data_IF_880544820980
#
_entry.id   IF_880544820980
#
_cell.length_a   1.000
_cell.length_b   1.000
_cell.length_c   1.000
_cell.angle_alpha   90.00
_cell.angle_beta   90.00
_cell.angle_gamma   90.00
#
_symmetry.space_group_name_H-M   'P 1'
#
loop_
_entity.id
_entity.type
_entity.pdbx_description
1 polymer ?
#
# COMPACT_ATOMS: atom_id res chain seq x y z
N UNK A 1 -6.74 5.88 26.71
CA UNK A 1 -6.03 5.79 25.81
C UNK A 1 -6.98 4.82 24.66
N UNK A 2 -7.54 5.33 23.78
CA UNK A 2 -8.37 5.01 22.71
C UNK A 2 -7.88 4.03 21.73
N UNK A 3 -8.55 3.26 21.40
CA UNK A 3 -8.60 1.96 19.92
C UNK A 3 -8.44 3.29 18.48
N UNK A 4 -7.78 2.60 17.64
CA UNK A 4 -7.81 3.41 16.22
C UNK A 4 -9.26 2.19 16.03
N UNK A 5 -10.02 3.14 15.41
CA UNK A 5 -11.20 2.39 14.59
C UNK A 5 -10.72 2.17 13.42
N UNK A 6 -10.70 1.85 12.27
CA UNK A 6 -9.99 1.57 11.06
C UNK A 6 -11.40 0.94 10.43
N UNK A 7 -11.24 1.74 9.24
CA UNK A 7 -12.52 0.68 7.80
C UNK A 7 -11.18 0.89 6.45
N UNK A 8 -11.74 -0.65 5.90
CA UNK A 8 -11.18 -1.04 4.95
C UNK A 8 -11.81 -0.88 4.05
N UNK A 9 -11.46 -0.35 2.65
CA UNK A 9 -11.98 -0.78 1.51
C UNK A 9 -11.38 -1.71 0.25
N UNK A 10 -11.64 -2.56 -0.12
CA UNK A 10 -11.80 -3.87 -0.71
C UNK A 10 -10.64 -5.10 0.11
N UNK A 11 -11.39 -6.02 0.48
CA UNK A 11 -11.29 -6.97 1.35
C UNK A 11 -10.44 -8.19 0.50
N UNK A 12 -9.42 -7.88 0.07
CA UNK A 12 -8.63 -8.23 -0.79
C UNK A 12 -7.09 -9.55 0.01
N UNK A 13 -6.28 -9.13 -0.82
CA UNK A 13 -4.74 -10.56 -0.33
C UNK A 13 -4.65 -9.44 0.65
N UNK A 14 -4.07 -7.97 0.48
CA UNK A 14 -3.18 -7.46 1.06
C UNK A 14 -4.62 -7.17 2.85
N UNK A 15 -6.00 -7.20 2.39
CA UNK A 15 -6.49 -7.11 4.03
C UNK A 15 -6.63 -8.22 4.44
N UNK A 16 -6.52 -9.00 3.65
CA UNK A 16 -6.00 -10.68 4.65
C UNK A 16 -4.36 -10.24 5.38
N UNK A 17 -3.56 -9.89 4.74
CA UNK A 17 -1.95 -9.98 5.44
C UNK A 17 -2.57 -9.00 6.70
N UNK A 18 -3.24 -7.53 6.23
CA UNK A 18 -3.06 -6.56 6.95
C UNK A 18 -3.84 -7.05 8.35
N UNK A 19 -5.01 -7.88 8.39
CA UNK A 19 -5.82 -8.06 9.14
C UNK A 19 -5.07 -9.07 10.41
N UNK A 20 -4.65 -10.28 9.34
CA UNK A 20 -3.73 -11.64 10.37
C UNK A 20 -2.57 -10.82 11.16
N UNK A 21 -1.96 -9.76 10.21
CA UNK A 21 -0.61 -8.79 10.91
C UNK A 21 -0.85 -8.53 12.28
N UNK A 22 -2.41 -7.78 12.01
CA UNK A 22 -2.56 -7.02 13.37
C UNK A 22 -3.00 -8.38 14.69
N UNK A 23 -3.46 -8.81 14.07
CA UNK A 23 -3.87 -10.41 14.94
C UNK A 23 -2.79 -10.96 15.77
N UNK A 24 -1.37 -11.09 15.04
CA UNK A 24 -0.49 -11.66 15.00
C UNK A 24 0.48 -10.91 16.36
N UNK A 25 0.83 -9.32 15.90
CA UNK A 25 1.13 -8.86 17.41
C UNK A 25 0.24 -8.48 18.11
N UNK A 26 -0.80 -8.75 17.71
CA UNK A 26 -1.67 -8.59 19.32
C UNK A 26 -1.78 -9.82 20.11
N UNK A 27 -2.07 -10.54 19.37
CA UNK A 27 -1.27 -12.06 20.48
C UNK A 27 -0.31 -12.20 21.23
N UNK A 28 0.93 -11.73 20.28
CA UNK A 28 2.55 -12.01 20.59
C UNK A 28 2.70 -10.16 20.21
N UNK A 29 2.91 -10.02 21.96
CA UNK A 29 2.95 -8.48 22.27
C UNK A 29 4.34 -7.88 22.10
N UNK A 30 5.48 -8.99 22.50
CA UNK A 30 6.63 -9.20 22.49
C UNK A 30 7.36 -9.13 21.15
N UNK A 31 6.72 -9.40 20.27
CA UNK A 31 7.45 -10.01 18.98
C UNK A 31 7.60 -8.46 18.11
N UNK A 32 8.63 -8.31 17.40
CA UNK A 32 8.79 -6.68 16.76
C UNK A 32 9.44 -7.22 15.67
N UNK A 33 10.14 -8.37 15.39
CA UNK A 33 10.27 -8.62 13.91
C UNK A 33 9.08 -8.37 12.63
N UNK A 34 10.13 -7.82 11.81
CA UNK A 34 9.09 -7.29 10.96
C UNK A 34 8.17 -6.09 10.86
N UNK A 35 8.22 -5.11 12.24
CA UNK A 35 7.97 -3.90 11.88
C UNK A 35 8.72 -2.64 11.80
N UNK A 36 8.37 -1.63 11.19
CA UNK A 36 9.38 -0.59 10.96
C UNK A 36 9.24 0.11 12.50
N UNK A 37 8.03 0.07 12.77
CA UNK A 37 8.45 1.16 14.06
C UNK A 37 7.61 0.01 15.06
N UNK A 38 7.64 -0.78 16.24
CA UNK A 38 6.98 -1.20 17.57
C UNK A 38 6.31 -0.32 18.07
N UNK A 39 5.98 1.08 18.35
CA UNK A 39 4.90 2.18 18.67
C UNK A 39 5.15 3.41 17.76
N UNK A 40 4.49 4.06 17.64
CA UNK A 40 4.15 5.44 17.08
C UNK A 40 3.16 6.29 17.76
N UNK A 41 4.18 7.50 18.48
CA UNK A 41 4.20 7.71 20.12
C UNK A 41 3.81 7.04 20.78
N UNK A 42 2.23 6.84 21.29
CA UNK A 42 1.47 5.72 22.21
C UNK A 42 0.82 4.66 21.94
N UNK A 43 0.64 4.42 20.42
CA UNK A 43 0.10 3.50 19.23
C UNK A 43 0.57 2.41 19.11
N UNK A 44 0.16 1.45 20.19
CA UNK A 44 0.88 -0.15 19.47
C UNK A 44 0.29 -0.82 18.40
N UNK A 45 0.34 -1.78 17.66
CA UNK A 45 0.05 -2.62 16.22
C UNK A 45 -1.64 -2.97 17.01
N UNK A 46 -1.79 -3.39 18.22
CA UNK A 46 -2.83 -3.48 19.11
C UNK A 46 -3.63 -3.02 19.63
N UNK A 47 -3.55 -1.45 18.92
CA UNK A 47 -4.49 -0.33 18.89
C UNK A 47 -5.41 -0.19 17.96
N UNK A 48 -4.81 -1.23 16.72
CA UNK A 48 -6.27 -0.88 15.42
C UNK A 48 -6.77 -2.07 16.25
N UNK A 49 -8.45 -1.29 15.78
CA UNK A 49 -9.56 -2.16 15.49
C UNK A 49 -10.36 -1.87 14.53
N UNK A 50 -10.17 -2.99 14.08
CA UNK A 50 -10.87 -2.77 12.70
C UNK A 50 -12.60 -2.50 13.08
N UNK A 51 -13.16 -1.80 12.59
CA UNK A 51 -14.90 -1.17 12.38
C UNK A 51 -16.05 -1.66 11.64
N UNK A 52 -15.39 -1.51 10.37
CA UNK A 52 -16.04 -1.91 8.85
C UNK A 52 -14.92 -2.14 8.19
N UNK A 53 -15.98 -3.05 7.15
CA UNK A 53 -15.14 -2.87 5.57
C UNK A 53 -15.89 -2.60 4.90
N UNK A 54 -15.31 -2.91 3.08
CA UNK A 54 -16.51 -2.35 2.04
C UNK A 54 -15.91 -3.32 1.08
N UNK A 55 -16.68 -4.29 0.14
CA UNK A 55 -16.65 -4.95 -0.93
C UNK A 55 -17.56 -5.03 -1.65
N UNK A 56 -17.20 -5.81 -3.18
CA UNK A 56 -18.50 -5.82 -4.14
C UNK A 56 -18.48 -7.45 -4.40
N UNK A 57 -17.63 -7.88 -3.85
CA UNK A 57 -18.19 -9.84 -4.07
C UNK A 57 -18.91 -9.98 -2.98
N UNK A 58 -19.54 -10.88 -3.38
CA UNK A 58 -20.60 -11.59 -3.12
C UNK A 58 -20.62 -12.46 -1.93
N UNK A 59 -19.67 -13.00 -2.04
CA UNK A 59 -19.41 -13.82 -1.41
C UNK A 59 -18.23 -13.47 0.20
N UNK A 60 -18.10 -11.82 0.09
CA UNK A 60 -17.25 -11.66 1.02
C UNK A 60 -18.69 -10.35 1.67
N UNK A 61 -19.47 -9.29 0.80
CA UNK A 61 -20.22 -8.70 1.54
C UNK A 61 -21.68 -9.36 2.55
N UNK A 62 -21.89 -8.72 3.55
CA UNK A 62 -22.49 -9.44 4.50
C UNK A 62 -21.51 -10.33 5.47
N UNK A 63 -20.31 -10.78 5.22
CA UNK A 63 -19.55 -11.67 6.34
C UNK A 63 -19.06 -10.98 7.54
N UNK A 64 -18.63 -11.19 8.35
CA UNK A 64 -17.75 -10.74 8.88
C UNK A 64 -16.29 -10.72 8.38
N UNK A 65 -15.48 -9.51 8.77
CA UNK A 65 -14.35 -9.23 8.43
C UNK A 65 -13.24 -10.39 8.67
N UNK A 66 -13.20 -10.81 9.84
CA UNK A 66 -12.14 -12.27 10.38
C UNK A 66 -12.48 -13.23 9.38
N UNK A 67 -13.37 -13.62 8.73
CA UNK A 67 -13.87 -14.64 7.77
C UNK A 67 -13.91 -14.62 6.41
N UNK A 68 -14.56 -12.81 6.43
CA UNK A 68 -14.36 -12.17 4.32
C UNK A 68 -13.18 -12.29 4.23
N UNK A 69 -11.65 -12.12 4.80
CA UNK A 69 -10.69 -12.14 4.44
C UNK A 69 -10.01 -13.62 4.24
N UNK A 70 -10.85 -15.02 4.41
CA UNK A 70 -10.34 -16.21 4.02
C UNK A 70 -11.45 -16.51 2.96
N UNK A 71 -12.11 -15.68 2.00
CA UNK A 71 -13.25 -15.92 1.24
C UNK A 71 -12.77 -15.36 -0.06
N UNK A 72 -13.30 -15.86 -1.41
CA UNK A 72 -13.03 -15.39 -2.48
C UNK A 72 -11.30 -15.80 -3.15
N UNK A 73 -10.86 -15.11 -4.21
CA UNK A 73 -9.89 -15.13 -4.45
C UNK A 73 -8.58 -14.38 -3.80
N UNK A 74 -8.64 -14.32 -2.32
CA UNK A 74 -7.91 -14.15 -2.03
C UNK A 74 -6.68 -15.06 -1.32
N UNK A 75 -5.64 -14.68 -2.22
CA UNK A 75 -4.40 -15.25 -1.86
C UNK A 75 -3.21 -14.77 -1.86
N UNK A 76 -2.69 -15.40 -0.32
CA UNK A 76 -1.66 -14.69 0.48
C UNK A 76 -1.13 -15.91 1.69
N UNK A 77 -0.08 -16.15 1.76
CA UNK A 77 0.02 -17.16 3.11
C UNK A 77 -0.80 -17.05 4.12
N UNK A 78 -0.75 -17.57 5.09
CA UNK A 78 -1.55 -17.60 6.38
C UNK A 78 -0.42 -17.11 6.96
N UNK A 79 -0.49 -15.91 8.18
CA UNK A 79 0.24 -15.27 9.15
C UNK A 79 -0.03 -15.88 10.53
N UNK A 80 -1.45 -15.77 10.37
CA UNK A 80 -2.29 -16.80 11.58
C UNK A 80 -3.62 -16.69 11.41
N UNK A 81 -4.32 -17.43 12.58
CA UNK A 81 -5.66 -17.02 12.41
C UNK A 81 -5.98 -15.90 12.86
N UNK A 82 -6.99 -15.17 12.16
CA UNK A 82 -7.67 -13.65 12.76
C UNK A 82 -8.28 -13.68 14.12
N UNK A 83 -8.29 -12.66 15.22
CA UNK A 83 -8.90 -12.39 16.02
C UNK A 83 -10.41 -11.90 15.35
N UNK A 84 -11.44 -12.22 16.45
CA UNK A 84 -12.62 -12.02 16.00
C UNK A 84 -12.98 -10.51 16.39
N UNK A 85 -13.55 -10.09 15.02
CA UNK A 85 -13.89 -8.54 14.80
C UNK A 85 -15.37 -8.33 14.85
N UNK A 86 -15.74 -7.44 15.22
CA UNK A 86 -17.25 -7.47 14.76
C UNK A 86 -17.54 -6.89 13.35
N UNK A 87 -16.32 -6.13 12.83
CA UNK A 87 -16.88 -5.25 11.93
C UNK A 87 -18.00 -6.66 10.83
N UNK A 88 -17.90 -5.76 9.89
CA UNK A 88 -19.26 -6.49 8.90
C UNK A 88 -18.49 -5.77 7.65
N UNK A 89 -18.31 -6.94 6.58
CA UNK A 89 -18.18 -6.23 4.98
C UNK A 89 -19.40 -5.85 4.58
N UNK A 90 -19.97 -4.55 4.17
CA UNK A 90 -20.80 -3.76 4.08
C UNK A 90 -20.50 -3.72 1.70
N UNK A 91 -21.55 -4.04 1.10
CA UNK A 91 -21.94 -3.35 -0.19
C UNK A 91 -21.39 -1.97 -0.09
N UNK A 92 -20.20 -1.54 -0.76
CA UNK A 92 -19.92 -0.19 -1.52
C UNK A 92 -19.99 0.35 -2.65
N UNK A 93 -20.42 0.79 -3.19
CA UNK A 93 -20.44 1.22 -4.70
C UNK A 93 -19.58 0.43 -5.63
N UNK A 94 -19.27 -0.32 -7.06
CA UNK A 94 -18.44 -0.85 -7.52
C UNK A 94 -17.15 0.14 -8.51
N UNK A 95 -18.45 1.55 -9.19
CA UNK A 95 -17.70 2.18 -10.08
C UNK A 95 -16.52 1.73 -11.12
N UNK A 96 -15.59 2.24 -10.97
CA UNK A 96 -14.64 1.73 -11.82
C UNK A 96 -13.25 0.74 -11.13
N UNK A 97 -14.23 0.23 -9.76
CA UNK A 97 -13.15 -0.55 -8.65
C UNK A 97 -12.99 -2.00 -9.69
N UNK A 98 -13.73 -2.72 -10.44
CA UNK A 98 -13.63 -3.77 -11.29
C UNK A 98 -13.61 -4.07 -12.62
N UNK A 99 -12.55 -4.27 -13.54
CA UNK A 99 -12.96 -4.25 -15.15
C UNK A 99 -13.70 -5.47 -15.06
N UNK A 100 -13.82 -5.44 -16.78
CA UNK A 100 -14.51 -6.76 -17.06
C UNK A 100 -14.55 -7.97 -17.05
N UNK A 101 -12.98 -8.15 -17.20
CA UNK A 101 -12.18 -9.05 -17.50
C UNK A 101 -11.78 -10.10 -15.84
N UNK A 102 -12.07 -9.03 -14.34
CA UNK A 102 -12.43 -9.61 -13.82
C UNK A 102 -13.71 -10.20 -12.77
N UNK A 103 -14.66 -9.77 -13.79
CA UNK A 103 -16.09 -10.19 -13.44
C UNK A 103 -16.14 -11.84 -13.42
N UNK A 104 -17.38 -12.33 -12.59
CA UNK A 104 -17.16 -13.63 -12.79
C UNK A 104 -16.17 -15.02 -12.39
N UNK A 105 -15.18 -14.27 -12.49
CA UNK A 105 -13.94 -14.93 -12.38
C UNK A 105 -13.17 -14.87 -10.84
N UNK A 106 -12.45 -13.68 -10.59
CA UNK A 106 -12.18 -12.60 -9.80
C UNK A 106 -12.68 -12.52 -8.49
N UNK A 107 -14.15 -11.83 -9.57
CA UNK A 107 -14.93 -11.16 -8.48
C UNK A 107 -16.25 -11.38 -8.97
N UNK A 108 -17.31 -12.26 -8.05
CA UNK A 108 -18.43 -12.16 -8.10
C UNK A 108 -19.35 -10.90 -7.83
N UNK A 109 -20.03 -10.27 -8.49
CA UNK A 109 -20.88 -8.75 -7.77
C UNK A 109 -21.95 -9.13 -7.33
N UNK A 110 -22.29 -8.40 -6.21
CA UNK A 110 -23.11 -8.79 -5.22
C UNK A 110 -24.32 -8.02 -5.68
N UNK A 111 -25.40 -8.17 -5.72
CA UNK A 111 -26.64 -7.69 -6.00
C UNK A 111 -27.39 -7.21 -4.50
N UNK A 112 -26.76 -7.49 -3.31
CA UNK A 112 -26.98 -6.48 -2.41
C UNK A 112 -26.91 -4.68 -2.82
N UNK A 113 -28.14 -3.83 -2.48
CA UNK A 113 -28.13 -2.75 -2.75
C UNK A 113 -26.38 -2.28 -1.79
N UNK A 114 -26.40 -0.76 -2.62
CA UNK A 114 -25.20 -0.63 -2.18
C UNK A 114 -25.82 0.67 -1.01
N UNK A 115 -24.95 0.41 -0.05
CA UNK A 115 -25.11 1.03 1.18
C UNK A 115 -24.80 2.73 1.39
N UNK A 116 -25.16 3.20 2.28
CA UNK A 116 -24.96 5.00 2.59
C UNK A 116 -23.18 4.72 3.32
N UNK A 117 -22.15 4.68 2.47
CA UNK A 117 -20.78 4.93 3.10
C UNK A 117 -20.50 5.46 4.44
N UNK A 118 -20.79 6.84 4.12
CA UNK A 118 -20.39 7.64 5.23
C UNK A 118 -21.55 7.83 6.07
N UNK A 119 -22.76 7.09 6.10
CA UNK A 119 -23.42 6.99 7.34
C UNK A 119 -22.70 5.40 8.28
N UNK A 120 -22.98 4.83 7.31
CA UNK A 120 -21.85 3.68 7.97
C UNK A 120 -20.36 4.00 8.52
N UNK A 121 -19.64 4.57 8.20
CA UNK A 121 -18.60 5.24 8.77
C UNK A 121 -18.75 6.11 9.85
N UNK A 122 -19.76 7.30 10.30
CA UNK A 122 -20.36 7.48 11.02
C UNK A 122 -20.71 6.63 12.33
N UNK A 123 -21.57 5.52 11.97
CA UNK A 123 -22.17 4.94 13.05
C UNK A 123 -21.16 4.04 13.40
N UNK A 124 -20.00 3.40 12.69
CA UNK A 124 -18.85 2.58 12.87
C UNK A 124 -17.93 3.39 14.10
N UNK A 125 -17.98 4.77 14.35
CA UNK A 125 -16.82 5.75 14.49
C UNK A 125 -15.30 5.77 14.36
N UNK A 126 -15.29 5.42 12.82
CA UNK A 126 -14.47 5.22 12.02
C UNK A 126 -13.21 6.45 12.31
N UNK A 127 -11.82 6.17 12.69
CA UNK A 127 -10.72 7.11 12.67
C UNK A 127 -10.35 7.08 11.14
N UNK A 128 -9.69 6.00 10.72
CA UNK A 128 -9.32 6.15 9.43
C UNK A 128 -9.70 5.19 8.86
N UNK A 129 -9.69 5.37 7.42
CA UNK A 129 -10.36 4.81 5.90
C UNK A 129 -9.14 4.03 5.67
N UNK A 130 -8.75 3.09 4.81
CA UNK A 130 -7.88 2.02 3.94
C UNK A 130 -8.19 1.60 3.20
N UNK A 131 -7.64 2.88 1.96
CA UNK A 131 -7.98 1.90 0.58
C UNK A 131 -7.42 1.33 -0.39
N UNK A 132 -7.70 -0.07 -0.55
CA UNK A 132 -7.13 -0.99 -1.05
C UNK A 132 -8.14 -1.37 -2.23
N UNK A 133 -8.44 -0.79 -2.78
CA UNK A 133 -9.17 -1.39 -4.02
C UNK A 133 -8.54 -1.61 -5.12
N UNK A 134 -8.23 -2.24 -6.26
CA UNK A 134 -7.59 -2.57 -7.24
C UNK A 134 -6.96 -1.32 -7.57
N UNK A 135 -5.57 -1.28 -8.58
CA UNK A 135 -5.10 -0.44 -9.01
C UNK A 135 -5.73 0.46 -10.00
N UNK A 136 -5.51 1.55 -10.38
CA UNK A 136 -6.75 2.09 -11.68
C UNK A 136 -8.03 2.73 -11.33
N UNK A 137 -8.36 2.48 -9.94
CA UNK A 137 -9.49 2.56 -9.91
C UNK A 137 -9.71 3.92 -9.45
N UNK A 138 -9.93 5.08 -9.90
CA UNK A 138 -9.72 6.19 -9.82
C UNK A 138 -11.01 6.79 -9.87
N UNK A 139 -11.91 6.43 -9.98
CA UNK A 139 -13.32 7.14 -9.79
C UNK A 139 -13.77 6.24 -8.47
N UNK A 140 -13.59 4.79 -7.77
CA UNK A 140 -13.85 4.30 -6.84
C UNK A 140 -13.05 5.09 -5.65
N UNK A 141 -11.87 5.49 -5.56
CA UNK A 141 -10.77 6.27 -4.96
C UNK A 141 -11.26 7.33 -4.20
N UNK A 142 -11.80 8.58 -5.45
CA UNK A 142 -12.19 9.48 -5.36
C UNK A 142 -13.60 9.34 -4.65
N UNK A 143 -14.55 8.93 -4.77
CA UNK A 143 -15.39 8.58 -4.26
C UNK A 143 -15.08 8.75 -2.71
N UNK A 144 -14.87 7.17 -2.13
CA UNK A 144 -14.70 7.00 -1.21
C UNK A 144 -13.71 7.83 -0.08
N UNK A 145 -13.06 8.70 -1.17
CA UNK A 145 -12.38 9.55 -0.28
C UNK A 145 -13.08 11.03 0.47
N UNK A 146 -14.12 11.41 -1.24
CA UNK A 146 -14.95 12.31 0.05
C UNK A 146 -16.39 11.76 0.57
N UNK A 147 -16.40 10.22 0.39
CA UNK A 147 -17.26 9.96 1.79
C UNK A 147 -16.73 10.05 3.11
N UNK A 148 -15.39 9.48 3.14
CA UNK A 148 -14.62 9.71 4.41
C UNK A 148 -14.27 10.93 4.94
N UNK A 149 -14.39 11.73 3.98
CA UNK A 149 -14.39 13.38 4.05
C UNK A 149 -15.35 14.10 4.82
N UNK A 150 -17.27 13.19 4.23
CA UNK A 150 -17.93 13.47 4.96
C UNK A 150 -18.32 12.88 6.29
N UNK A 151 -18.25 11.93 6.85
CA UNK A 151 -18.09 10.93 8.01
C UNK A 151 -16.62 11.88 9.06
N UNK A 152 -16.19 12.47 8.41
CA UNK A 152 -15.35 12.77 9.15
C UNK A 152 -13.64 12.17 9.84
N UNK A 153 -13.59 11.31 8.72
CA UNK A 153 -12.44 10.56 8.50
C UNK A 153 -11.01 10.94 8.13
N UNK A 154 -9.95 10.46 8.71
CA UNK A 154 -8.55 10.37 7.64
C UNK A 154 -8.54 9.72 6.52
N UNK A 155 -7.96 9.62 5.54
CA UNK A 155 -7.80 8.74 4.64
C UNK A 155 -6.35 8.34 4.06
N UNK A 156 -6.10 7.04 4.37
CA UNK A 156 -5.13 6.75 3.94
C UNK A 156 -5.13 5.60 1.82
N UNK A 157 -4.77 6.46 1.23
CA UNK A 157 -4.39 5.91 -0.10
C UNK A 157 -3.32 4.90 -0.72
N UNK A 158 -3.39 3.28 -0.53
CA UNK A 158 -2.57 2.69 -0.70
C UNK A 158 -2.35 2.02 -2.16
N UNK A 159 -3.05 2.87 -2.95
CA UNK A 159 -2.93 2.82 -4.77
C UNK A 159 -2.53 4.24 -5.56
N UNK A 160 -2.12 3.71 -6.61
CA UNK A 160 -1.40 4.85 -7.16
C UNK A 160 -2.04 6.01 -7.70
N UNK A 161 -3.71 5.68 -7.45
CA UNK A 161 -4.74 7.22 -7.82
C UNK A 161 -4.44 7.93 -7.16
N UNK A 162 -3.78 9.17 -8.07
CA UNK A 162 -3.64 10.56 -7.57
C UNK A 162 -4.58 11.36 -6.54
N UNK A 163 -4.33 11.64 -5.01
CA UNK A 163 -5.34 12.00 -4.06
C UNK A 163 -3.93 12.64 -2.97
N UNK A 164 -3.12 12.28 -2.39
CA UNK A 164 -2.30 13.16 -1.59
C UNK A 164 -1.33 14.33 -2.49
N UNK A 165 -1.09 13.36 -3.50
CA UNK A 165 -0.05 14.58 -4.70
C UNK A 165 -0.66 15.52 -4.64
N UNK A 166 -1.74 16.01 -4.87
CA UNK A 166 -3.01 16.54 -5.21
C UNK A 166 -3.21 17.28 -4.28
N UNK A 167 -2.87 18.84 -4.14
CA UNK A 167 -3.01 19.66 -3.13
C UNK A 167 -4.30 20.35 -2.87
N UNK A 168 -5.36 20.03 -3.97
CA UNK A 168 -6.61 20.65 -3.22
C UNK A 168 -7.42 19.18 -2.37
N UNK A 169 -6.93 18.11 -2.65
CA UNK A 169 -7.36 17.10 -1.94
C UNK A 169 -6.86 17.24 -0.65
N UNK A 170 -5.25 17.59 -0.25
CA UNK A 170 -4.83 17.34 0.84
C UNK A 170 -5.63 18.87 1.48
N UNK A 171 -5.38 19.37 1.19
CA UNK A 171 -6.30 21.10 1.92
C UNK A 171 -7.69 20.55 2.56
N UNK A 172 -8.71 20.11 1.45
CA UNK A 172 -9.76 19.56 2.33
C UNK A 172 -9.57 18.95 2.96
N UNK A 173 -8.55 18.09 3.61
CA UNK A 173 -8.31 17.20 4.81
C UNK A 173 -8.14 18.05 5.93
N UNK A 174 -7.35 18.77 5.56
CA UNK A 174 -6.23 19.82 6.72
C UNK A 174 -7.33 20.53 6.99
N UNK A 175 -8.34 21.35 6.38
CA UNK A 175 -9.43 22.24 6.62
C UNK A 175 -10.48 21.73 7.32
N UNK A 176 -10.67 20.32 7.70
CA UNK A 176 -11.98 19.13 8.20
C UNK A 176 -10.76 18.76 9.54
N UNK A 177 -9.41 19.16 10.13
CA UNK A 177 -8.65 18.44 11.27
C UNK A 177 -8.36 16.98 10.64
N UNK A 178 -7.89 16.78 9.53
CA UNK A 178 -8.17 15.27 9.18
C UNK A 178 -6.76 14.97 8.69
N UNK A 179 -6.14 14.05 8.49
CA UNK A 179 -5.20 13.65 7.48
C UNK A 179 -5.61 12.95 6.37
N UNK A 180 -4.40 13.03 5.71
CA UNK A 180 -4.49 12.39 3.91
C UNK A 180 -3.07 11.83 3.85
N UNK A 181 -3.21 10.14 3.50
CA UNK A 181 -1.64 9.69 3.24
C UNK A 181 -1.78 8.92 2.21
N UNK A 182 -0.70 9.42 1.26
CA UNK A 182 -0.88 8.88 0.09
C UNK A 182 0.72 9.09 -1.07
N UNK A 183 0.47 8.95 -2.51
CA UNK A 183 -0.42 8.22 -2.99
C UNK A 183 1.05 6.44 -3.01
N UNK A 184 0.34 5.44 -3.35
CA UNK A 184 0.91 4.20 -3.54
C UNK A 184 1.54 3.33 -2.71
N UNK A 185 1.27 2.87 -1.73
CA UNK A 185 2.00 2.30 -0.28
C UNK A 185 3.26 1.50 -0.86
N UNK A 186 4.10 1.75 0.10
CA UNK A 186 5.80 1.03 0.36
C UNK A 186 5.55 -0.42 0.54
N UNK A 187 6.28 -1.29 -0.21
CA UNK A 187 6.50 -2.39 0.58
C UNK A 187 7.73 -2.23 1.48
N UNK A 188 8.22 -3.16 2.64
CA UNK A 188 9.08 -3.35 3.20
C UNK A 188 10.29 -3.21 2.50
N UNK A 189 10.83 -4.54 1.41
CA UNK A 189 11.81 -4.67 0.70
C UNK A 189 11.02 -5.06 -0.23
N UNK A 190 10.63 -4.18 -1.66
CA UNK A 190 10.91 -4.66 -2.86
C UNK A 190 11.22 -4.40 -3.98
N UNK A 191 11.26 -4.84 -5.22
CA UNK A 191 12.36 -4.70 -6.02
C UNK A 191 12.30 -3.29 -6.58
N UNK A 192 11.49 -2.44 -6.31
CA UNK A 192 12.07 -0.89 -6.86
C UNK A 192 13.03 -0.50 -5.77
N UNK A 193 13.13 -0.66 -4.31
CA UNK A 193 13.53 -0.39 -3.42
C UNK A 193 15.30 -0.76 -3.87
N UNK A 194 15.03 -2.16 -4.09
CA UNK A 194 16.37 -3.09 -3.84
C UNK A 194 17.08 -2.29 -5.89
N UNK A 195 16.41 -2.52 -6.53
CA UNK A 195 16.76 -2.19 -8.13
C UNK A 195 17.25 -0.30 -7.76
N UNK A 196 16.53 0.61 -7.37
CA UNK A 196 17.33 2.04 -7.05
C UNK A 196 18.52 2.14 -6.30
N UNK A 197 18.62 0.85 -5.08
CA UNK A 197 20.09 1.24 -4.31
C UNK A 197 21.05 0.81 -5.39
N UNK A 198 20.99 -0.46 -5.65
CA UNK A 198 21.75 -0.86 -6.66
C UNK A 198 22.40 0.22 -7.74
N UNK A 199 21.34 0.56 -8.38
CA UNK A 199 21.60 1.56 -9.56
C UNK A 199 22.37 2.82 -8.70
N UNK A 200 21.72 3.40 -8.09
CA UNK A 200 22.99 4.64 -6.69
C UNK A 200 23.98 4.52 -6.72
N UNK A 201 24.11 3.32 -5.68
CA UNK A 201 25.57 2.73 -5.51
C UNK A 201 26.62 2.70 -6.85
N UNK A 202 26.10 1.90 -7.96
CA UNK A 202 26.95 2.00 -8.97
C UNK A 202 27.23 3.23 -9.94
N UNK A 203 26.38 4.17 -9.83
CA UNK A 203 26.57 5.40 -10.39
C UNK A 203 27.59 6.25 -9.22
N UNK A 204 27.40 6.04 -7.99
CA UNK A 204 28.71 6.77 -7.05
C UNK A 204 29.85 6.79 -7.08
N UNK A 205 30.00 4.95 -7.60
CA UNK A 205 31.30 3.96 -7.54
C UNK A 205 31.74 4.42 -8.97
N UNK A 206 30.85 5.51 -10.19
CA UNK A 206 31.61 5.53 -11.30
C UNK A 206 31.19 4.36 -12.34
N UNK A 207 30.62 3.53 -11.71
CA UNK A 207 30.33 2.31 -12.98
C UNK A 207 29.21 2.81 -13.87
N UNK A 208 29.90 2.44 -15.30
CA UNK A 208 28.62 2.65 -16.03
C UNK A 208 27.90 1.51 -16.30
N UNK A 209 26.48 1.69 -16.35
CA UNK A 209 25.60 0.70 -16.23
C UNK A 209 25.30 0.21 -17.83
N UNK A 210 25.59 -0.60 -18.41
CA UNK A 210 25.04 -1.21 -19.89
C UNK A 210 23.89 -1.89 -20.11
N UNK A 211 23.55 -2.44 -19.29
CA UNK A 211 22.04 -2.51 -18.82
C UNK A 211 21.62 -2.80 -18.00
N UNK A 212 20.26 -2.79 -17.65
CA UNK A 212 19.94 -2.94 -16.52
C UNK A 212 17.98 -3.38 -16.30
N UNK A 213 17.67 -4.76 -15.96
CA UNK A 213 16.17 -5.20 -16.55
C UNK A 213 15.66 -5.92 -15.37
N UNK A 214 14.41 -5.37 -14.96
CA UNK A 214 13.31 -6.24 -14.30
C UNK A 214 12.68 -6.29 -14.50
N UNK A 215 11.75 -7.93 -14.21
CA UNK A 215 10.95 -8.88 -14.27
C UNK A 215 10.60 -9.30 -13.08
N UNK A 216 9.21 -8.65 -13.26
CA UNK A 216 7.72 -9.16 -12.06
C UNK A 216 7.33 -10.10 -12.36
N UNK A 217 7.67 -11.18 -11.72
CA UNK A 217 6.36 -12.43 -12.35
C UNK A 217 5.37 -12.82 -10.63
N UNK A 218 4.24 -12.34 -10.59
CA UNK A 218 3.25 -12.84 -9.86
C UNK A 218 1.34 -13.38 -10.11
N UNK A 219 0.93 -13.64 -9.61
CA UNK A 219 -0.39 -14.73 -9.75
C UNK A 219 -1.35 -13.85 -8.43
N UNK A 220 -1.36 -12.55 -8.12
CA UNK A 220 -2.90 -12.68 -7.31
C UNK A 220 -3.15 -11.21 -8.35
N UNK A 221 -4.77 -11.22 -7.61
CA UNK A 221 -5.22 -10.79 -8.70
C UNK A 221 -5.47 -9.06 -9.04
N UNK A 222 -4.10 -8.52 -7.70
CA UNK A 222 -3.86 -7.31 -8.62
C UNK A 222 -2.91 -7.37 -9.66
N UNK A 223 -1.83 -8.33 -10.22
CA UNK A 223 -0.80 -8.90 -11.00
C UNK A 223 -2.18 -8.80 -12.20
N UNK A 224 -2.93 -9.53 -12.46
CA UNK A 224 -3.70 -9.59 -13.41
C UNK A 224 -5.04 -8.56 -13.95
N UNK A 225 -4.96 -7.38 -12.49
CA UNK A 225 -5.43 -6.46 -13.06
C UNK A 225 -4.62 -5.43 -13.81
N UNK A 226 -3.72 -5.75 -13.37
CA UNK A 226 -2.26 -4.81 -14.04
C UNK A 226 -1.92 -4.87 -15.26
N UNK A 227 -2.36 -6.20 -16.19
CA UNK A 227 -2.24 -6.55 -17.46
C UNK A 227 -2.98 -5.77 -18.20
N UNK A 228 -4.40 -5.03 -17.92
CA UNK A 228 -5.29 -4.50 -18.36
C UNK A 228 -5.21 -3.09 -17.88
N UNK A 229 -4.58 -2.51 -16.72
CA UNK A 229 -4.81 -0.98 -16.58
C UNK A 229 -2.87 -0.39 -16.49
N UNK A 230 -2.25 -1.28 -17.16
CA UNK A 230 -0.81 -1.22 -15.89
C UNK A 230 0.11 -0.45 -17.42
N UNK A 231 -0.47 -0.35 -18.59
CA UNK A 231 -0.17 0.44 -20.11
C UNK A 231 1.25 1.52 -19.98
N UNK A 232 0.22 2.22 -19.01
CA UNK A 232 1.49 3.79 -18.92
C UNK A 232 2.35 3.30 -17.60
N UNK A 233 2.42 2.36 -16.86
CA UNK A 233 3.23 2.54 -15.39
C UNK A 233 4.52 1.52 -15.60
N UNK A 234 4.88 1.08 -16.64
CA UNK A 234 6.02 0.73 -17.27
C UNK A 234 7.56 1.27 -17.25
N UNK A 235 6.15 2.51 -18.12
CA UNK A 235 7.25 3.92 -18.90
C UNK A 235 7.62 4.55 -18.02
N UNK A 236 6.72 4.86 -16.52
CA UNK A 236 6.93 5.73 -15.59
C UNK A 236 7.71 5.01 -14.57
N UNK A 237 7.94 3.75 -14.33
CA UNK A 237 8.75 2.96 -13.54
C UNK A 237 10.14 2.80 -13.99
N UNK A 238 10.19 2.66 -15.33
CA UNK A 238 11.68 2.97 -16.34
C UNK A 238 12.05 4.16 -16.15
N UNK A 239 11.17 5.41 -16.09
CA UNK A 239 11.60 6.65 -16.22
C UNK A 239 12.13 7.13 -14.75
N UNK A 240 11.15 6.81 -13.93
CA UNK A 240 11.73 7.34 -12.29
C UNK A 240 13.10 6.39 -11.77
N UNK A 241 13.69 5.17 -12.52
CA UNK A 241 14.74 4.26 -12.61
C UNK A 241 15.72 5.17 -13.39
N UNK A 242 15.42 6.20 -14.23
CA UNK A 242 16.57 6.72 -15.17
C UNK A 242 17.64 7.70 -14.24
N UNK A 243 16.53 8.73 -13.09
CA UNK A 243 17.49 9.56 -12.35
C UNK A 243 18.57 8.79 -11.52
N UNK A 244 18.70 7.60 -11.83
CA UNK A 244 19.72 6.79 -10.33
C UNK A 244 20.71 6.61 -11.71
N UNK A 245 20.56 7.06 -12.75
CA UNK A 245 21.50 6.51 -13.57
C UNK A 245 22.60 7.15 -14.05
N UNK A 246 23.80 7.21 -14.62
CA UNK A 246 24.42 8.82 -15.49
C UNK A 246 23.82 8.66 -16.59
N UNK A 247 24.52 9.67 -17.28
CA UNK A 247 23.76 10.29 -18.42
C UNK A 247 24.00 9.36 -19.69
N UNK A 248 24.43 8.65 -19.76
CA UNK A 248 25.25 7.74 -20.78
C UNK A 248 24.95 6.03 -20.35
N UNK A 249 24.47 5.70 -19.28
CA UNK A 249 23.61 4.56 -19.01
C UNK A 249 22.65 3.99 -19.34
N UNK A 250 22.33 2.91 -19.88
CA UNK A 250 21.55 2.22 -20.61
C UNK A 250 20.34 2.10 -20.16
N UNK A 251 19.15 2.81 -20.56
CA UNK A 251 17.98 2.45 -20.37
C UNK A 251 16.85 1.26 -19.18
N UNK A 252 16.63 1.80 -18.20
CA UNK A 252 15.94 0.67 -17.69
C UNK A 252 14.61 0.12 -17.97
N UNK A 253 14.55 -1.61 -18.34
CA UNK A 253 13.42 -1.62 -18.50
C UNK A 253 12.60 -2.56 -17.32
N UNK A 254 11.44 -2.42 -17.25
CA UNK A 254 10.84 -3.17 -15.71
C UNK A 254 9.26 -3.89 -16.84
N UNK A 255 9.46 -4.97 -16.76
CA UNK A 255 8.23 -5.88 -17.01
C UNK A 255 7.21 -6.39 -16.06
N UNK A 256 5.99 -6.48 -16.21
CA UNK A 256 5.43 -7.23 -14.98
C UNK A 256 4.14 -8.24 -16.42
N UNK A 257 4.25 -9.30 -15.39
CA UNK A 257 3.94 -10.70 -15.79
C UNK A 257 3.06 -11.37 -14.96
N UNK A 258 1.84 -11.97 -15.64
CA UNK A 258 0.54 -12.85 -15.03
C UNK A 258 1.18 -13.76 -14.70
N UNK A 259 1.05 -15.08 -13.58
CA UNK A 259 1.79 -16.08 -13.61
C UNK A 259 0.47 -16.95 -14.37
N UNK A 260 -0.90 -16.84 -14.21
CA UNK A 260 -1.77 -17.92 -14.94
C UNK A 260 -1.92 -18.37 -13.42
N UNK A 261 -1.36 -18.71 -12.92
CA UNK A 261 -1.72 -19.20 -11.29
C UNK A 261 -2.30 -18.47 -9.99
N UNK A 262 -3.34 -18.35 -9.50
CA UNK A 262 -3.19 -17.58 -8.53
C UNK A 262 -2.87 -18.02 -7.40
N UNK A 263 -1.66 -16.77 -6.80
CA UNK A 263 -0.83 -16.94 -6.08
C UNK A 263 -0.16 -15.78 -5.71
N UNK A 264 0.07 -15.84 -4.17
CA UNK A 264 0.73 -14.20 -3.14
C UNK A 264 2.10 -14.48 -3.24
N UNK A 265 2.58 -15.55 -3.94
CA UNK A 265 4.64 -15.29 -3.92
C UNK A 265 4.34 -14.34 -5.66
N UNK A 266 5.32 -13.28 -5.17
CA UNK A 266 5.81 -12.79 -6.79
C UNK A 266 7.54 -12.92 -6.78
N UNK A 267 7.53 -13.49 -7.60
CA UNK A 267 9.29 -13.79 -8.36
C UNK A 267 9.48 -12.44 -8.92
N UNK A 268 10.80 -11.96 -9.00
CA UNK A 268 11.37 -10.59 -9.58
C UNK A 268 13.11 -11.22 -9.78
N UNK A 269 13.29 -10.84 -11.19
CA UNK A 269 14.28 -11.00 -11.55
C UNK A 269 15.32 -9.77 -11.88
N UNK A 270 15.94 -9.41 -11.11
CA UNK A 270 17.03 -8.30 -11.41
C UNK A 270 18.20 -8.50 -12.17
N UNK A 271 18.50 -7.84 -13.55
CA UNK A 271 20.06 -8.24 -14.03
C UNK A 271 20.43 -6.87 -14.50
N UNK A 272 21.38 -6.53 -13.86
CA UNK A 272 22.69 -5.43 -14.26
C UNK A 272 23.33 -5.62 -14.99
N UNK A 273 24.09 -5.34 -15.63
CA UNK A 273 25.21 -5.54 -16.64
C UNK A 273 25.81 -3.91 -16.76
N UNK A 274 27.48 -3.62 -16.45
CA UNK A 274 28.04 -2.37 -16.90
C UNK A 274 29.55 -2.54 -16.80
N UNK A 275 30.10 -1.72 -16.35
CA UNK A 275 31.81 -1.49 -17.23
C UNK A 275 32.27 -0.85 -15.97
N UNK A 276 33.20 -1.57 -15.14
CA UNK A 276 34.39 -0.62 -14.21
C UNK A 276 35.63 -0.57 -14.72
N UNK A 277 36.55 -0.54 -14.08
CA UNK A 277 38.05 0.32 -14.05
C UNK A 277 38.37 -0.66 -15.29
N UNK A 278 39.43 -0.08 -16.55
CA UNK A 278 39.76 -0.35 -17.03
C UNK A 278 38.20 -1.18 -18.57
N UNK A 279 37.11 -0.76 -18.62
CA UNK A 279 36.24 -1.22 -19.10
C UNK A 279 35.91 -2.52 -18.97
N UNK A 280 36.19 -3.28 -17.63
CA UNK A 280 36.21 -4.73 -17.63
C UNK A 280 34.70 -4.64 -17.05
N UNK A 281 33.75 -5.72 -17.64
CA UNK A 281 32.79 -5.90 -17.83
C UNK A 281 32.11 -6.07 -15.71
N UNK A 282 31.18 -5.79 -15.55
CA UNK A 282 30.87 -6.62 -13.87
C UNK A 282 29.18 -7.27 -14.92
N UNK A 283 28.80 -8.10 -13.73
CA UNK A 283 27.52 -8.44 -13.68
C UNK A 283 26.46 -8.82 -12.53
N UNK A 284 25.24 -8.16 -12.16
CA UNK A 284 24.58 -8.23 -11.09
C UNK A 284 23.17 -9.09 -11.55
N UNK A 285 23.14 -10.51 -11.11
CA UNK A 285 21.84 -10.60 -10.81
C UNK A 285 21.21 -10.84 -9.40
N UNK A 286 19.98 -10.48 -9.03
CA UNK A 286 19.23 -10.44 -8.15
C UNK A 286 17.92 -11.50 -8.43
N UNK A 287 17.53 -12.14 -7.52
CA UNK A 287 16.16 -12.58 -7.13
C UNK A 287 15.82 -12.35 -6.36
N UNK A 288 14.39 -11.51 -6.24
CA UNK A 288 13.48 -11.45 -4.91
C UNK A 288 12.18 -12.40 -5.11
N UNK A 289 12.24 -13.78 -4.01
CA UNK A 289 10.62 -13.85 -3.80
C UNK A 289 10.33 -13.42 -2.63
N UNK A 290 8.85 -13.18 -2.60
CA UNK A 290 8.63 -12.25 -1.56
C UNK A 290 6.67 -12.90 -1.60
N UNK A 291 6.23 -12.52 -0.13
CA UNK A 291 4.75 -12.86 -0.23
C UNK A 291 3.92 -11.10 -0.27
N UNK A 292 3.98 -10.86 -1.48
CA UNK A 292 3.77 -9.15 -2.20
C UNK A 292 2.98 -8.48 -0.95
N UNK A 293 1.23 -9.21 -0.43
CA UNK A 293 0.43 -8.63 0.67
C UNK A 293 0.98 -8.16 1.39
N UNK A 294 1.56 -9.17 2.18
CA UNK A 294 2.33 -9.28 3.67
C UNK A 294 3.64 -8.19 3.52
N UNK A 295 4.57 -8.34 2.54
CA UNK A 295 5.28 -7.05 2.73
C UNK A 295 4.72 -5.64 2.56
N UNK A 296 3.57 -5.41 2.08
CA UNK A 296 3.45 -4.09 1.94
C UNK A 296 2.78 -3.58 3.35
N UNK A 297 1.86 -4.86 3.84
CA UNK A 297 1.08 -5.02 5.30
C UNK A 297 1.70 -3.82 6.25
N UNK A 298 3.07 -4.07 6.80
CA UNK A 298 3.58 -3.85 7.97
C UNK A 298 3.72 -2.33 7.80
N UNK A 299 4.02 -1.64 6.45
CA UNK A 299 4.17 -0.23 5.83
C UNK A 299 2.67 0.44 6.04
N UNK A 300 1.31 0.07 6.33
CA UNK A 300 -0.16 -0.10 6.22
C UNK A 300 -0.48 0.45 7.66
N UNK A 301 0.46 -1.15 8.68
CA UNK A 301 0.43 -0.76 10.18
C UNK A 301 0.81 0.85 10.49
N UNK A 302 2.05 1.62 10.06
CA UNK A 302 2.40 2.55 10.59
C UNK A 302 1.75 3.87 9.72
N UNK A 303 0.77 3.73 8.72
CA UNK A 303 0.45 4.58 8.38
C UNK A 303 -0.70 5.00 9.01
N UNK A 304 -1.62 4.12 9.89
CA UNK A 304 -2.83 3.99 10.24
C UNK A 304 -2.71 4.67 11.66
N UNK A 305 -1.36 4.38 12.62
CA UNK A 305 -0.79 4.70 13.80
C UNK A 305 -0.63 6.19 13.57
N UNK A 306 0.43 6.63 12.49
CA UNK A 306 0.78 8.01 12.40
C UNK A 306 -0.11 9.01 11.86
N UNK A 307 -1.68 8.21 11.27
CA UNK A 307 -2.71 9.15 10.92
C UNK A 307 -3.21 9.34 12.17
N UNK A 308 -3.38 8.30 12.87
CA UNK A 308 -4.38 9.01 14.20
C UNK A 308 -3.69 10.05 15.30
N UNK A 309 -2.12 9.10 15.18
CA UNK A 309 -1.14 10.14 16.02
C UNK A 309 -1.42 11.86 15.73
N UNK A 310 -0.95 11.95 14.89
CA UNK A 310 -1.26 13.36 14.03
C UNK A 310 -2.70 14.04 13.96
N UNK A 311 -3.90 13.86 13.72
CA UNK A 311 -5.26 14.10 14.30
C UNK A 311 -5.29 14.03 16.18
N UNK A 312 -4.89 13.56 16.88
CA UNK A 312 -5.16 13.55 18.20
C UNK A 312 -4.14 14.80 18.97
N UNK A 313 -2.94 14.93 18.12
CA UNK A 313 -1.80 15.93 18.51
C UNK A 313 -2.20 17.14 17.76
N UNK A 314 -3.51 16.88 16.93
CA UNK A 314 -3.53 18.74 16.31
C UNK A 314 -2.56 18.62 15.21
N UNK A 315 -1.65 18.01 14.68
CA UNK A 315 -0.80 17.81 13.66
C UNK A 315 -1.14 17.90 12.30
N UNK A 316 -2.05 17.61 11.88
CA UNK A 316 -2.97 17.03 10.26
C UNK A 316 -1.96 17.78 9.27
N UNK A 317 -1.68 18.81 9.26
CA UNK A 317 -1.08 19.84 8.15
C UNK A 317 0.56 19.19 8.37
N UNK A 318 1.04 18.51 9.43
CA UNK A 318 2.32 17.95 8.85
C UNK A 318 2.23 16.02 8.45
N UNK A 319 0.80 15.37 7.94
CA UNK A 319 0.83 14.77 7.38
C UNK A 319 1.44 14.38 6.25
N UNK A 320 1.71 15.28 5.60
CA UNK A 320 2.71 15.04 4.08
C UNK A 320 3.93 14.72 4.28
N UNK A 321 4.69 15.04 5.21
CA UNK A 321 6.00 14.21 5.65
C UNK A 321 6.31 13.05 6.15
N UNK A 322 5.08 12.17 6.37
CA UNK A 322 4.75 10.67 6.74
C UNK A 322 5.48 10.21 5.42
N UNK A 323 4.76 10.69 3.75
CA UNK A 323 4.73 10.34 2.76
C UNK A 323 6.12 9.80 2.63
N UNK A 324 6.44 10.39 2.29
CA UNK A 324 8.32 10.36 1.48
C UNK A 324 8.48 8.82 2.35
N UNK A 325 8.47 8.34 3.90
CA UNK A 325 8.90 7.28 4.02
C UNK A 325 7.38 5.83 3.46
N UNK A 326 6.20 5.88 3.76
CA UNK A 326 5.45 5.28 3.54
C UNK A 326 4.81 5.00 2.18
N UNK A 327 5.05 5.81 1.32
CA UNK A 327 4.64 6.19 0.23
C UNK A 327 5.48 6.23 -1.10
N UNK A 328 4.87 5.40 -2.42
CA UNK A 328 5.85 5.24 -3.54
C UNK A 328 6.05 6.57 -4.13
N UNK A 329 4.69 7.46 -3.96
CA UNK A 329 4.50 8.56 -5.23
C UNK A 329 4.27 9.46 -3.61
N UNK A 330 5.11 10.18 -3.09
CA UNK A 330 5.18 10.82 -1.85
C UNK A 330 4.45 12.62 -3.07
N UNK A 331 3.94 13.62 -1.57
CA UNK A 331 4.03 14.74 -2.28
C UNK A 331 5.67 15.11 -2.73
N UNK A 332 6.04 15.39 -1.93
CA UNK A 332 6.96 15.97 -2.37
C UNK A 332 8.81 14.18 -1.79
N UNK A 333 9.70 14.46 -2.91
CA UNK A 333 10.75 13.47 -2.79
C UNK A 333 11.62 14.12 -1.59
N UNK A 334 12.08 12.47 -1.45
CA UNK A 334 13.46 12.60 -0.36
C UNK A 334 13.88 11.40 -0.29
N UNK A 335 15.31 11.21 0.06
CA UNK A 335 16.04 10.14 -0.12
C UNK A 335 15.71 9.20 1.10
N UNK A 336 15.97 7.88 1.34
CA UNK A 336 14.60 7.17 1.85
C UNK A 336 15.72 6.92 3.32
N UNK A 337 17.02 7.70 3.38
CA UNK A 337 17.66 7.99 4.96
C UNK A 337 17.02 9.09 4.99
N UNK A 338 16.72 10.58 4.88
CA UNK A 338 15.97 11.26 5.36
C UNK A 338 14.86 11.20 5.57
N UNK A 339 14.10 10.58 4.61
CA UNK A 339 12.70 10.26 4.80
C UNK A 339 12.07 9.31 5.98
N UNK A 340 13.02 8.66 6.69
CA UNK A 340 13.34 7.37 8.13
C UNK A 340 13.08 9.34 8.81
N UNK A 341 14.39 9.33 9.00
CA UNK A 341 14.47 10.50 9.75
C UNK A 341 13.23 11.86 10.33
N UNK A 342 12.84 12.08 8.57
CA UNK A 342 11.48 13.18 8.82
C UNK A 342 10.29 12.15 9.64
N UNK A 343 10.07 11.15 9.23
CA UNK A 343 9.06 10.34 9.87
C UNK A 343 9.08 10.51 11.20
N UNK A 344 10.34 9.86 11.72
CA UNK A 344 10.42 9.90 12.57
C UNK A 344 10.66 10.64 14.45
N UNK A 345 10.97 12.14 13.73
CA UNK A 345 10.84 13.11 14.31
C UNK A 345 9.40 13.35 14.34
N UNK A 346 7.92 12.91 13.26
CA UNK A 346 7.21 13.20 13.64
C UNK A 346 6.07 13.00 15.41
N UNK A 347 6.97 11.47 15.38
CA UNK A 347 6.49 11.40 16.80
C UNK A 347 7.57 11.09 17.89
N UNK A 348 9.05 11.04 17.88
CA UNK A 348 9.58 10.69 18.93
C UNK A 348 9.99 12.45 19.64
N UNK A 349 9.46 13.68 18.83
CA UNK A 349 9.86 14.86 19.58
C UNK A 349 8.71 15.16 20.10
N UNK A 350 7.49 14.67 20.66
CA UNK A 350 6.30 14.76 21.17
C UNK A 350 6.45 14.79 22.91
N UNK A 351 6.99 15.68 23.41
CA UNK A 351 6.71 15.87 24.92
C UNK A 351 5.12 15.77 25.01
#
# INVERSE_FOLDING_TARGET
MGKINVAIIGVGSFTKALVEGVSFYTKNPEEKTGLLHPKIGNYKVKDINFVCAFDVDERKVGQKLHKAISLGMNVTQEITTPINYDALVYRGPTLDGVIDEMKGSFVHESKKPVVDVAKILKETKTDVVVNLVPSGSDQATHFYAEEALKAGCSFINCIPTPLATVSKWRKKFEDKGLVLLGDDTKSQLGATILNRFLLQLLKMRGIKVTKTHQENRGGNADHFNLLYRFAHKEKSKSTALKKFLGKDDAEPTVKFSYTGEPSGHKLVNLVIEGEIFGRTPIFITSVIEDEISINGAGTVVDAIRIAKFLVDKKRQKEAFKACPFLMKTPPEHMADSEALEAFNKLFKNSK
#
